data_IF_305936317054
#
_entry.id   IF_305936317054
#
_cell.length_a   1.000
_cell.length_b   1.000
_cell.length_c   1.000
_cell.angle_alpha   90.00
_cell.angle_beta   90.00
_cell.angle_gamma   90.00
#
_symmetry.space_group_name_H-M   'P 1'
#
loop_
_entity.id
_entity.type
_entity.pdbx_description
1 polymer ?
#
# COMPACT_ATOMS: atom_id res chain seq x y z
N UNK A 1 -14.17 14.39 11.23
CA UNK A 1 -13.68 14.88 10.14
C UNK A 1 -12.97 13.07 9.74
N UNK A 2 -13.96 12.33 8.56
CA UNK A 2 -12.20 11.43 7.81
C UNK A 2 -11.38 11.93 7.79
N UNK A 3 -10.43 11.78 8.12
CA UNK A 3 -9.21 12.20 8.00
C UNK A 3 -8.64 11.19 6.44
N UNK A 4 -7.75 11.65 6.14
CA UNK A 4 -7.05 11.44 5.21
C UNK A 4 -6.62 9.59 5.20
N UNK A 5 -6.74 8.82 3.90
CA UNK A 5 -6.20 7.60 3.79
C UNK A 5 -4.87 7.16 4.55
N UNK A 6 -4.55 6.76 5.52
CA UNK A 6 -3.37 6.02 5.97
C UNK A 6 -1.77 5.87 4.97
N UNK A 7 -1.33 6.00 4.94
CA UNK A 7 -0.12 5.17 3.73
C UNK A 7 -0.09 3.68 4.41
N UNK A 8 -0.19 3.07 5.16
CA UNK A 8 -0.61 1.53 6.09
C UNK A 8 -1.96 1.18 5.22
N UNK A 9 -2.84 2.35 5.10
CA UNK A 9 -4.18 1.90 4.66
C UNK A 9 -4.06 1.97 2.69
N UNK A 10 -2.56 2.51 2.69
CA UNK A 10 -2.75 2.61 1.23
C UNK A 10 -1.65 2.08 0.23
N UNK A 11 -0.52 2.91 0.46
CA UNK A 11 0.71 2.53 -1.04
C UNK A 11 1.73 1.87 0.37
N UNK A 12 1.69 1.81 1.06
CA UNK A 12 2.97 1.14 1.99
C UNK A 12 2.17 0.18 3.29
N UNK A 13 1.28 -0.60 2.85
CA UNK A 13 0.82 -1.82 3.70
C UNK A 13 2.16 -2.18 4.30
N UNK A 14 2.14 -2.71 5.80
CA UNK A 14 3.08 -2.85 6.91
C UNK A 14 2.45 -4.59 6.75
N UNK A 15 2.56 -5.95 6.30
CA UNK A 15 1.73 -6.75 6.82
C UNK A 15 2.55 -7.58 8.03
N UNK A 16 3.94 -7.70 8.24
CA UNK A 16 4.66 -7.96 9.05
C UNK A 16 5.20 -7.49 10.49
N UNK A 17 4.20 -5.70 10.13
CA UNK A 17 4.14 -5.28 11.26
C UNK A 17 3.04 -5.74 12.07
N UNK A 18 2.99 -5.82 13.71
CA UNK A 18 2.30 -5.64 14.62
C UNK A 18 0.60 -5.07 14.26
N UNK A 19 -0.09 -5.97 14.82
CA UNK A 19 -1.37 -5.81 14.32
C UNK A 19 -2.29 -4.11 14.99
N UNK A 20 -1.50 -3.46 15.41
CA UNK A 20 -1.86 -2.20 16.27
C UNK A 20 -1.25 -1.22 14.87
N UNK A 21 -0.19 -1.60 13.72
CA UNK A 21 0.38 -0.95 13.42
C UNK A 21 0.05 -1.24 11.52
N UNK A 22 -0.30 -2.10 11.27
CA UNK A 22 -0.79 -2.72 10.02
C UNK A 22 -2.28 -2.01 10.00
N UNK A 23 -2.26 -1.22 8.98
CA UNK A 23 -3.65 -1.43 8.14
C UNK A 23 -4.92 -2.21 8.52
N UNK A 24 -5.88 -1.95 8.61
CA UNK A 24 -7.24 -3.25 8.60
C UNK A 24 -7.31 -3.88 7.24
N UNK A 25 -6.56 -3.50 6.03
CA UNK A 25 -6.75 -3.68 4.80
C UNK A 25 -5.82 -4.48 4.04
N UNK A 26 -5.68 -5.93 3.58
CA UNK A 26 -4.83 -6.67 2.78
C UNK A 26 -4.32 -5.89 1.86
N UNK A 27 -3.05 -6.45 2.04
CA UNK A 27 -1.95 -6.32 0.88
C UNK A 27 -2.32 -7.23 -0.28
N UNK A 28 -1.93 -6.60 -1.40
CA UNK A 28 -2.07 -6.85 -2.77
C UNK A 28 -0.91 -7.24 -3.60
N UNK A 29 -0.57 -7.91 -4.13
CA UNK A 29 1.11 -7.95 -5.08
C UNK A 29 0.65 -6.76 -6.36
N UNK A 30 2.03 -5.99 -6.38
CA UNK A 30 1.89 -4.96 -7.54
C UNK A 30 2.54 -5.69 -8.72
N UNK A 31 2.35 -4.60 -10.13
CA UNK A 31 3.02 -5.23 -11.34
C UNK A 31 4.93 -4.86 -10.61
N UNK A 32 4.96 -4.22 -10.02
CA UNK A 32 6.55 -3.94 -9.50
C UNK A 32 6.74 -4.75 -8.36
N UNK A 33 7.63 -5.80 -8.95
CA UNK A 33 8.12 -6.54 -7.78
C UNK A 33 9.05 -6.08 -6.69
N UNK A 34 8.34 -6.79 -5.38
CA UNK A 34 8.86 -6.00 -3.93
C UNK A 34 7.89 -4.49 -3.44
N UNK A 35 7.03 -4.53 -4.36
CA UNK A 35 5.60 -3.55 -3.88
C UNK A 35 4.73 -3.88 -3.69
N UNK A 36 4.25 -3.45 -2.38
CA UNK A 36 2.72 -4.31 -2.00
C UNK A 36 1.69 -2.63 -2.02
N UNK A 37 0.55 -2.56 -2.57
CA UNK A 37 -0.49 -1.68 -2.16
C UNK A 37 -2.12 -2.50 -1.46
N UNK A 38 -2.85 -1.59 -0.50
CA UNK A 38 -4.10 -1.77 -0.71
C UNK A 38 -4.83 -2.71 -1.61
N UNK A 39 -5.83 -3.75 -1.18
CA UNK A 39 -6.78 -3.83 -2.12
C UNK A 39 -7.52 -3.31 -2.94
N UNK A 40 -8.03 -2.51 -1.81
CA UNK A 40 -8.68 -1.24 -2.81
C UNK A 40 -8.57 -0.60 -3.93
N UNK A 41 -7.21 -0.87 -4.34
CA UNK A 41 -6.18 0.15 -5.40
C UNK A 41 -5.57 -0.84 -6.22
N UNK A 42 -6.25 -1.33 -6.88
CA UNK A 42 -5.64 -2.62 -7.80
C UNK A 42 -5.49 -2.25 -9.30
N UNK A 43 -6.34 -1.44 -9.67
CA UNK A 43 -5.85 -0.34 -10.91
C UNK A 43 -4.21 0.14 -10.67
N UNK A 44 -4.43 0.61 -9.52
CA UNK A 44 -2.75 1.09 -9.44
C UNK A 44 -1.71 0.53 -9.08
N UNK A 45 -2.14 -0.54 -8.41
CA UNK A 45 -1.18 -2.08 -8.40
C UNK A 45 -0.98 -2.39 -9.78
N UNK A 46 -2.11 -2.45 -10.36
CA UNK A 46 -1.51 -3.10 -12.09
C UNK A 46 -0.90 -1.89 -12.78
N UNK A 47 -0.59 -1.09 -12.71
CA UNK A 47 0.26 0.20 -13.27
C UNK A 47 1.22 0.82 -12.57
N UNK A 48 1.58 0.03 -11.49
CA UNK A 48 2.66 0.59 -10.39
C UNK A 48 4.33 0.50 -10.73
N UNK A 49 4.45 -0.11 -12.51
CA UNK A 49 5.30 -0.37 -13.40
C UNK A 49 5.43 1.02 -14.07
N UNK A 50 4.77 1.99 -14.18
CA UNK A 50 4.47 3.07 -14.62
C UNK A 50 4.30 4.05 -13.78
N UNK A 51 5.24 3.66 -12.32
CA UNK A 51 4.63 4.68 -11.61
C UNK A 51 6.41 5.04 -10.63
N UNK A 52 6.50 5.98 -10.31
CA UNK A 52 8.07 6.87 -9.64
C UNK A 52 7.34 6.96 -8.33
N UNK A 53 7.88 5.33 -7.73
CA UNK A 53 7.39 5.79 -6.03
C UNK A 53 8.90 5.63 -5.29
N UNK A 54 8.33 6.80 -4.91
CA UNK A 54 9.69 7.44 -3.82
C UNK A 54 9.08 7.20 -2.16
N UNK A 55 9.96 6.41 -1.55
CA UNK A 55 10.24 6.57 -0.54
C UNK A 55 11.23 7.20 0.52
N UNK A 56 10.20 8.47 1.61
CA UNK A 56 11.25 9.26 2.70
C UNK A 56 10.79 8.48 3.41
N UNK A 57 12.24 8.22 4.48
CA UNK A 57 12.18 7.98 5.80
C UNK A 57 12.00 9.00 6.72
#
# INVERSE_FOLDING_TARGET
TWGGMSHYESFDPKPEAPVDIRGEFKPIKTATPGIQFCEHIPLLAKHSNKLAIVRSV
#
